data_IF_411730048982
#
_entry.id   IF_411730048982
#
_cell.length_a   1.000
_cell.length_b   1.000
_cell.length_c   1.000
_cell.angle_alpha   90.00
_cell.angle_beta   90.00
_cell.angle_gamma   90.00
#
_symmetry.space_group_name_H-M   'P 1'
#
loop_
_entity.id
_entity.type
_entity.pdbx_description
1 polymer ?
#
# COMPACT_ATOMS: atom_id res chain seq x y z
N UNK A 1 44.00 -16.63 -3.16
CA UNK A 1 42.85 -16.94 -1.41
C UNK A 1 41.65 -17.09 -2.25
N UNK A 2 41.37 -18.20 -1.90
CA UNK A 2 40.02 -18.50 -2.26
C UNK A 2 39.23 -17.84 -1.68
N UNK A 3 38.00 -17.93 -2.66
CA UNK A 3 36.55 -17.29 -1.86
C UNK A 3 36.13 -17.30 -1.19
N UNK A 4 35.44 -16.96 -0.37
CA UNK A 4 34.92 -17.42 1.32
C UNK A 4 33.79 -17.93 1.07
N UNK A 5 33.34 -17.88 -0.41
CA UNK A 5 31.74 -18.49 -1.25
C UNK A 5 31.82 -19.89 -1.98
N UNK A 6 33.22 -19.68 -2.35
CA UNK A 6 33.93 -21.13 -2.73
C UNK A 6 33.72 -22.40 -1.68
N UNK A 7 34.47 -21.66 -0.29
CA UNK A 7 34.48 -22.40 0.76
C UNK A 7 33.21 -23.14 1.28
N UNK A 8 32.61 -21.82 1.21
CA UNK A 8 31.11 -22.31 1.98
C UNK A 8 30.53 -23.68 0.94
N UNK A 9 30.10 -23.33 -0.55
CA UNK A 9 29.69 -24.42 -0.90
C UNK A 9 30.80 -25.91 -0.94
N UNK A 10 31.86 -25.62 -0.77
CA UNK A 10 32.63 -26.77 -0.61
C UNK A 10 32.29 -27.81 0.84
N UNK A 11 32.00 -26.77 1.58
CA UNK A 11 31.51 -27.38 2.61
C UNK A 11 30.16 -27.45 3.42
N UNK A 12 29.36 -27.38 1.74
CA UNK A 12 27.81 -27.66 2.31
C UNK A 12 27.35 -26.45 3.01
N UNK A 13 28.21 -25.46 3.58
CA UNK A 13 27.72 -24.28 4.05
C UNK A 13 26.39 -23.41 3.21
N UNK A 14 25.12 -23.38 3.73
CA UNK A 14 24.67 -22.77 2.95
C UNK A 14 24.66 -21.51 3.05
N UNK A 15 24.73 -20.88 2.17
CA UNK A 15 24.68 -18.96 2.00
C UNK A 15 23.61 -18.63 3.01
N UNK A 16 23.92 -18.00 4.02
CA UNK A 16 23.06 -17.24 5.04
C UNK A 16 21.49 -17.31 4.09
N UNK A 17 20.32 -17.77 5.05
CA UNK A 17 19.26 -17.70 4.47
C UNK A 17 18.90 -16.02 3.97
N UNK A 18 18.53 -16.44 2.79
CA UNK A 18 18.72 -14.75 2.07
C UNK A 18 17.03 -14.39 1.89
N UNK A 19 16.89 -13.21 2.73
CA UNK A 19 15.27 -13.02 3.05
C UNK A 19 15.11 -11.35 2.22
N UNK A 20 13.55 -11.19 1.94
CA UNK A 20 13.27 -9.64 1.67
C UNK A 20 12.58 -9.12 2.80
N UNK A 21 13.00 -8.15 2.86
CA UNK A 21 11.97 -7.21 3.75
C UNK A 21 10.80 -6.33 2.83
N UNK A 22 9.89 -6.91 3.15
CA UNK A 22 8.47 -6.12 2.90
C UNK A 22 8.66 -4.42 3.95
N UNK A 23 8.24 -3.78 2.87
CA UNK A 23 8.54 -2.64 3.29
C UNK A 23 7.03 -1.53 3.24
N UNK A 24 6.06 -2.33 2.55
CA UNK A 24 4.73 -1.33 2.58
C UNK A 24 3.47 -1.91 1.98
N UNK A 25 2.62 -1.31 2.72
CA UNK A 25 1.31 -1.86 2.38
C UNK A 25 0.25 -1.01 2.06
N UNK A 26 -0.49 -0.87 0.95
CA UNK A 26 -1.29 0.40 0.49
C UNK A 26 -2.33 0.08 0.01
N UNK A 27 -3.78 0.30 0.61
CA UNK A 27 -4.78 -0.17 0.00
C UNK A 27 -5.05 1.42 -1.13
N UNK A 28 -5.41 0.83 -2.33
CA UNK A 28 -5.54 1.64 -3.53
C UNK A 28 -7.16 2.63 -3.86
N UNK A 29 -7.14 3.38 -4.49
CA UNK A 29 -8.51 4.13 -4.96
C UNK A 29 -9.19 3.20 -5.58
N UNK A 30 -9.06 1.97 -6.22
CA UNK A 30 -9.94 0.72 -7.24
C UNK A 30 -10.15 -0.22 -6.25
N UNK A 31 -9.79 0.01 -4.81
CA UNK A 31 -9.80 -1.02 -3.89
C UNK A 31 -8.92 -2.30 -3.84
N UNK A 32 -8.13 -2.47 -4.19
CA UNK A 32 -6.21 -2.94 -4.56
C UNK A 32 -6.05 -3.19 -3.10
N UNK A 33 -5.14 -3.44 -3.06
CA UNK A 33 -3.81 -3.68 -2.49
C UNK A 33 -2.66 -3.78 -3.13
N UNK A 34 -1.72 -2.49 -2.94
CA UNK A 34 -0.26 -2.84 -3.17
C UNK A 34 0.48 -3.62 -1.95
N UNK A 35 1.84 -4.08 -2.28
CA UNK A 35 2.40 -4.41 -1.49
C UNK A 35 3.86 -4.10 -2.54
N UNK A 36 5.29 -3.75 -1.14
CA UNK A 36 6.49 -3.27 -1.71
C UNK A 36 7.50 -4.48 -0.61
N UNK A 37 8.60 -4.53 -1.48
CA UNK A 37 9.33 -5.39 -0.80
C UNK A 37 10.91 -4.66 -0.97
N UNK A 38 11.91 -4.86 -0.25
CA UNK A 38 13.42 -4.99 -0.77
C UNK A 38 14.26 -5.68 -1.90
N UNK A 39 14.43 -5.42 -2.75
CA UNK A 39 15.03 -6.04 -4.05
C UNK A 39 15.86 -6.71 -3.50
N UNK A 40 16.66 -8.31 -4.48
CA UNK A 40 17.66 -9.28 -3.96
C UNK A 40 18.32 -9.24 -4.99
N UNK A 41 19.42 -9.68 -5.18
CA UNK A 41 20.53 -9.72 -6.19
C UNK A 41 19.86 -11.37 -6.76
N UNK A 42 20.21 -11.43 -7.73
CA UNK A 42 20.14 -12.91 -8.53
C UNK A 42 18.82 -13.62 -8.39
N UNK A 43 17.78 -12.77 -8.14
CA UNK A 43 16.80 -13.46 -8.17
C UNK A 43 15.91 -13.84 -9.43
N UNK A 44 15.67 -14.63 -9.99
CA UNK A 44 14.75 -14.73 -10.77
C UNK A 44 13.05 -14.33 -11.24
N UNK A 45 12.76 -14.53 -9.65
CA UNK A 45 11.17 -13.97 -9.64
C UNK A 45 10.81 -14.37 -7.89
N UNK A 46 9.76 -13.45 -7.56
CA UNK A 46 9.30 -13.62 -6.08
C UNK A 46 8.16 -13.91 -5.88
N UNK A 47 8.11 -15.47 -5.00
CA UNK A 47 6.66 -15.68 -5.39
C UNK A 47 5.73 -14.85 -3.66
N UNK A 48 4.84 -14.39 -4.20
CA UNK A 48 3.92 -13.72 -3.45
C UNK A 48 2.57 -14.67 -2.97
N UNK A 49 2.70 -14.76 -1.23
CA UNK A 49 2.06 -15.35 -0.61
C UNK A 49 1.06 -14.75 -0.07
N UNK A 50 0.03 -15.21 0.38
CA UNK A 50 -1.14 -14.50 1.26
C UNK A 50 -2.57 -15.32 2.47
N UNK A 51 -2.69 -14.57 3.39
CA UNK A 51 -3.70 -15.15 4.13
C UNK A 51 -4.73 -14.45 4.68
N UNK A 52 -5.74 -14.54 4.90
CA UNK A 52 -6.78 -13.61 5.81
C UNK A 52 -6.88 -13.72 7.50
N UNK A 53 -5.35 -14.15 8.12
CA UNK A 53 -5.69 -14.62 9.64
C UNK A 53 -4.53 -14.94 10.27
N UNK A 54 -3.34 -14.77 9.75
CA UNK A 54 -2.02 -14.73 9.69
C UNK A 54 -1.38 -15.82 10.49
N UNK A 55 -2.25 -17.02 10.15
CA UNK A 55 -2.45 -18.31 10.73
C UNK A 55 -1.57 -19.52 10.30
N UNK A 56 -0.40 -18.79 9.50
CA UNK A 56 0.06 -19.91 8.81
C UNK A 56 0.18 -20.59 7.77
N UNK A 57 -1.09 -20.66 7.13
CA UNK A 57 -2.33 -21.42 6.15
C UNK A 57 -2.34 -20.38 4.84
N UNK A 58 -1.06 -19.92 4.44
CA UNK A 58 -0.95 -18.93 3.42
C UNK A 58 -0.60 -19.43 1.97
N UNK A 59 -1.37 -19.40 1.57
CA UNK A 59 -1.74 -19.74 0.10
C UNK A 59 -0.79 -18.70 -0.93
N UNK A 60 0.06 -19.35 -1.98
CA UNK A 60 0.65 -18.81 -2.95
C UNK A 60 -0.23 -18.50 -3.77
N UNK A 61 -0.43 -16.95 -4.17
CA UNK A 61 -1.14 -16.21 -5.01
C UNK A 61 -0.89 -15.88 -6.74
N UNK A 62 0.46 -15.50 -6.31
CA UNK A 62 1.30 -14.63 -7.79
C UNK A 62 3.12 -15.22 -7.38
N UNK A 63 3.43 -15.28 -8.91
CA UNK A 63 4.60 -14.74 -9.00
C UNK A 63 5.14 -13.65 -9.99
N UNK A 64 6.07 -12.53 -8.91
CA UNK A 64 6.41 -11.60 -9.85
C UNK A 64 8.12 -11.39 -10.06
N UNK A 65 8.27 -11.49 -11.72
CA UNK A 65 9.59 -11.07 -12.08
C UNK A 65 10.07 -9.53 -12.53
N UNK A 66 11.43 -9.20 -12.28
CA UNK A 66 11.70 -7.63 -12.62
C UNK A 66 11.29 -7.19 -12.28
N UNK A 67 10.77 -7.29 -10.73
CA UNK A 67 9.68 -6.14 -10.00
C UNK A 67 10.17 -6.46 -8.34
N UNK A 68 9.61 -5.16 -8.22
CA UNK A 68 9.61 -4.94 -6.56
C UNK A 68 8.44 -5.06 -5.42
N UNK A 69 7.32 -4.50 -6.53
CA UNK A 69 5.88 -4.36 -6.04
C UNK A 69 4.90 -5.50 -6.48
N UNK A 70 3.94 -5.61 -6.03
CA UNK A 70 2.87 -6.25 -6.31
C UNK A 70 1.46 -5.69 -6.01
N UNK A 71 0.45 -5.97 -6.97
CA UNK A 71 -0.80 -4.99 -6.47
C UNK A 71 -1.89 -6.46 -6.82
N UNK A 72 -2.27 -6.65 -5.60
CA UNK A 72 -3.90 -7.49 -5.47
C UNK A 72 -4.95 -6.99 -5.67
N UNK A 73 -5.71 -7.19 -6.76
CA UNK A 73 -7.01 -7.21 -7.00
C UNK A 73 -8.26 -7.51 -6.86
N UNK A 74 -7.60 -9.15 -6.45
CA UNK A 74 -8.36 -10.13 -6.00
C UNK A 74 -9.05 -9.75 -4.68
N UNK A 75 -8.55 -9.33 -3.78
CA UNK A 75 -8.77 -8.44 -2.40
C UNK A 75 -10.52 -8.21 -2.28
N UNK A 76 -10.73 -8.86 -0.82
CA UNK A 76 -12.74 -7.96 -0.94
C UNK A 76 -12.20 -6.84 -0.04
N UNK A 77 -13.18 -6.00 0.04
CA UNK A 77 -13.39 -4.69 0.90
C UNK A 77 -13.52 -5.02 1.98
N UNK A 78 -12.80 -4.34 3.02
CA UNK A 78 -13.04 -4.43 4.66
C UNK A 78 -12.32 -5.48 5.14
N UNK A 79 -11.65 -6.86 4.45
CA UNK A 79 -10.84 -7.58 4.89
C UNK A 79 -9.41 -7.50 5.04
N UNK A 80 -8.77 -7.57 6.02
CA UNK A 80 -7.10 -8.02 6.58
C UNK A 80 -6.53 -8.80 5.65
N UNK A 81 -5.61 -8.67 4.90
CA UNK A 81 -4.92 -9.83 4.29
C UNK A 81 -3.52 -9.54 4.86
N UNK A 82 -2.95 -10.65 4.79
CA UNK A 82 -1.39 -10.52 5.43
C UNK A 82 -0.49 -11.14 4.47
N UNK A 83 0.70 -10.83 3.95
CA UNK A 83 1.30 -11.57 2.87
C UNK A 83 3.13 -11.60 3.70
N UNK A 84 3.26 -12.74 2.42
CA UNK A 84 4.79 -12.75 2.39
C UNK A 84 5.29 -13.14 1.30
N UNK A 85 6.76 -12.61 1.04
CA UNK A 85 6.96 -12.89 0.15
C UNK A 85 8.50 -13.99 -0.30
N UNK A 86 8.37 -14.36 -0.86
CA UNK A 86 9.33 -15.50 -0.63
C UNK A 86 10.60 -15.12 -2.30
N UNK A 87 11.99 -15.01 -2.16
CA UNK A 87 12.81 -15.06 -3.38
C UNK A 87 13.16 -16.72 -3.82
N UNK A 88 12.90 -16.87 -5.02
CA UNK A 88 13.86 -17.54 -6.06
C UNK A 88 14.84 -17.20 -6.83
N UNK A 89 16.18 -18.16 -6.87
CA UNK A 89 17.13 -17.51 -7.20
C UNK A 89 17.26 -18.49 -8.74
N UNK A 90 18.15 -17.41 -9.53
CA UNK A 90 18.53 -18.16 -11.16
C UNK A 90 18.87 -19.55 -11.09
N UNK A 91 19.54 -19.67 -9.73
CA UNK A 91 19.93 -21.24 -9.93
C UNK A 91 18.46 -22.36 -9.45
N UNK A 92 17.25 -22.00 -9.02
CA UNK A 92 16.34 -22.33 -8.75
C UNK A 92 16.37 -22.76 -7.07
N UNK A 93 17.31 -22.22 -6.66
CA UNK A 93 17.11 -22.00 -5.20
C UNK A 93 16.05 -20.97 -4.63
N UNK A 94 15.24 -21.33 -3.37
CA UNK A 94 14.55 -20.11 -2.31
C UNK A 94 15.25 -19.92 -1.63
N UNK A 95 15.04 -19.11 -1.10
CA UNK A 95 15.08 -17.89 0.17
C UNK A 95 14.12 -18.15 1.21
N UNK A 96 14.25 -17.67 2.17
CA UNK A 96 13.52 -17.63 3.05
C UNK A 96 12.14 -16.42 3.11
N UNK A 97 10.66 -16.85 3.79
CA UNK A 97 9.86 -16.07 3.56
C UNK A 97 10.21 -14.91 4.40
N UNK A 98 9.66 -13.65 3.89
CA UNK A 98 9.48 -12.20 4.46
C UNK A 98 9.17 -12.69 5.79
N UNK A 99 9.35 -11.27 6.63
CA UNK A 99 8.31 -11.37 7.94
C UNK A 99 6.79 -11.29 6.96
N UNK A 100 5.68 -11.25 7.82
CA UNK A 100 4.67 -10.72 7.69
C UNK A 100 3.81 -9.36 7.49
N UNK A 101 3.57 -9.10 6.09
CA UNK A 101 3.14 -7.44 6.00
C UNK A 101 1.67 -7.60 5.86
N UNK A 102 0.75 -6.84 6.64
CA UNK A 102 -0.83 -6.66 6.84
C UNK A 102 -1.43 -5.43 6.02
N UNK A 103 -2.34 -5.55 5.32
CA UNK A 103 -3.32 -4.56 4.78
C UNK A 103 -4.29 -4.72 4.64
N UNK A 104 -5.33 -3.54 5.05
CA UNK A 104 -6.99 -3.73 4.48
C UNK A 104 -7.15 -3.31 3.07
N UNK A 105 -8.09 -3.90 2.09
CA UNK A 105 -8.66 -3.19 1.11
C UNK A 105 -9.86 -2.36 1.51
N UNK A 106 -9.46 -1.35 1.30
CA UNK A 106 -10.63 -0.19 1.75
C UNK A 106 -11.47 0.27 0.54
N UNK A 107 -12.75 0.47 0.80
CA UNK A 107 -13.42 1.01 -0.22
C UNK A 107 -13.41 2.54 -1.11
N UNK A 108 -13.53 2.64 -1.94
CA UNK A 108 -13.89 3.91 -2.65
C UNK A 108 -14.74 5.17 -2.03
N UNK A 109 -14.13 6.24 -1.59
CA UNK A 109 -15.11 7.14 -0.80
C UNK A 109 -15.27 8.78 -2.23
N UNK A 110 -16.27 9.08 -1.60
CA UNK A 110 -15.94 10.26 -2.41
C UNK A 110 -16.84 11.34 -1.65
N UNK A 111 -16.54 12.55 -1.66
CA UNK A 111 -17.67 13.59 -1.25
C UNK A 111 -19.47 13.21 -1.39
N UNK A 112 -20.07 13.33 -0.67
CA UNK A 112 -21.46 13.11 -0.37
C UNK A 112 -21.82 15.12 -0.04
N UNK A 113 -21.08 16.23 -0.01
CA UNK A 113 -21.99 16.94 0.07
C UNK A 113 -20.33 18.01 -0.15
N UNK A 114 -20.01 19.45 -0.89
CA UNK A 114 -18.93 20.13 -0.96
C UNK A 114 -19.89 21.70 -0.62
N UNK A 115 -19.53 22.11 0.68
CA UNK A 115 -20.70 23.44 0.38
C UNK A 115 -19.32 24.61 0.98
N UNK A 116 -19.58 25.26 -0.07
CA UNK A 116 -19.19 27.04 -0.02
C UNK A 116 -19.40 27.86 1.50
N UNK A 117 -18.82 28.21 2.01
CA UNK A 117 -19.46 29.58 3.14
C UNK A 117 -18.86 30.26 2.87
N UNK A 118 -19.27 31.66 4.16
CA UNK A 118 -18.45 32.84 3.81
C UNK A 118 -17.14 33.05 4.38
N UNK A 119 -16.11 34.20 4.62
CA UNK A 119 -14.55 34.12 4.33
C UNK A 119 -13.74 32.68 3.60
N UNK A 120 -14.08 32.42 2.45
CA UNK A 120 -13.40 31.36 1.54
C UNK A 120 -13.22 30.55 2.26
N UNK A 121 -14.17 29.67 2.97
CA UNK A 121 -13.96 28.24 3.65
C UNK A 121 -15.06 27.37 2.54
N UNK A 122 -14.24 26.13 2.40
CA UNK A 122 -15.03 25.31 1.85
C UNK A 122 -15.37 24.00 2.85
N UNK A 123 -16.40 23.40 2.86
CA UNK A 123 -16.92 21.95 3.91
C UNK A 123 -17.03 21.31 3.11
N UNK A 124 -16.22 20.25 3.22
CA UNK A 124 -16.23 18.94 2.65
C UNK A 124 -16.57 17.71 3.15
N UNK A 125 -17.88 17.02 3.16
CA UNK A 125 -18.14 15.96 4.23
C UNK A 125 -18.33 14.76 3.20
N UNK A 126 -18.36 13.44 3.57
CA UNK A 126 -18.22 11.85 3.07
C UNK A 126 -18.68 11.07 4.03
N UNK A 127 -18.68 9.59 3.35
CA UNK A 127 -19.71 8.81 4.57
C UNK A 127 -18.19 7.80 4.55
N UNK A 128 -18.65 7.47 6.16
CA UNK A 128 -17.47 6.62 6.65
C UNK A 128 -17.02 5.19 5.97
N UNK A 129 -15.70 4.96 5.30
CA UNK A 129 -15.34 4.23 5.47
C UNK A 129 -14.95 2.43 6.39
N UNK A 130 -15.57 1.63 5.99
CA UNK A 130 -15.15 0.40 7.10
C UNK A 130 -13.68 1.04 7.50
N UNK A 131 -12.97 0.04 8.68
CA UNK A 131 -11.81 0.12 8.65
C UNK A 131 -10.99 1.34 8.37
N UNK A 132 -10.67 2.19 7.88
CA UNK A 132 -10.36 3.70 7.41
C UNK A 132 -10.00 4.38 8.65
N UNK A 133 -8.76 4.22 9.19
CA UNK A 133 -8.15 5.13 10.15
C UNK A 133 -7.80 6.54 10.00
N UNK A 134 -8.33 7.28 8.63
CA UNK A 134 -8.52 8.53 8.92
C UNK A 134 -8.56 8.82 6.84
N UNK A 135 -8.55 9.98 7.04
CA UNK A 135 -8.26 10.25 5.24
C UNK A 135 -7.67 11.38 4.82
N UNK A 136 -7.07 11.22 3.19
CA UNK A 136 -6.67 12.02 3.20
C UNK A 136 -6.82 12.98 1.88
N UNK A 137 -6.90 14.55 2.48
CA UNK A 137 -7.79 15.58 1.12
C UNK A 137 -7.06 16.16 0.14
N UNK A 138 -7.16 16.27 -0.77
CA UNK A 138 -6.51 16.60 -2.09
C UNK A 138 -7.48 17.77 -2.95
N UNK A 139 -6.76 19.05 -3.00
CA UNK A 139 -7.21 19.71 -3.72
C UNK A 139 -6.65 20.16 -5.14
N UNK A 140 -7.07 20.58 -6.12
CA UNK A 140 -6.45 21.24 -7.38
C UNK A 140 -7.08 22.77 -7.81
N UNK A 141 -6.05 23.29 -7.84
CA UNK A 141 -6.92 25.33 -7.86
C UNK A 141 -7.30 25.27 -9.47
N UNK A 142 -6.53 24.42 -10.44
CA UNK A 142 -7.05 24.82 -11.66
C UNK A 142 -7.67 23.38 -12.54
N UNK A 143 -8.54 23.49 -13.37
CA UNK A 143 -8.42 22.56 -14.42
C UNK A 143 -7.19 21.65 -15.02
N UNK A 144 -5.84 22.16 -15.45
CA UNK A 144 -4.64 21.61 -15.86
C UNK A 144 -3.72 21.43 -14.32
N UNK A 145 -4.56 22.14 -13.36
CA UNK A 145 -3.35 21.65 -11.58
C UNK A 145 -3.54 20.24 -11.58
N UNK A 146 -2.44 19.86 -10.92
CA UNK A 146 -2.47 18.44 -10.20
C UNK A 146 -3.20 18.59 -9.08
N UNK A 147 -3.70 17.48 -8.38
CA UNK A 147 -3.77 17.35 -7.12
C UNK A 147 -2.82 17.64 -6.08
N UNK A 148 -2.87 18.79 -4.96
CA UNK A 148 -2.01 18.51 -4.10
C UNK A 148 -2.45 18.78 -2.42
N UNK A 149 -1.71 17.76 -1.51
CA UNK A 149 -2.42 17.41 -0.38
C UNK A 149 -2.57 18.50 0.40
N UNK A 150 -4.05 18.72 1.06
CA UNK A 150 -4.47 20.18 1.89
C UNK A 150 -4.70 19.82 2.94
N UNK A 151 -4.83 18.39 3.48
CA UNK A 151 -5.10 18.39 4.52
C UNK A 151 -5.12 16.50 4.92
N UNK A 152 -4.95 16.03 6.11
CA UNK A 152 -4.78 14.46 6.55
C UNK A 152 -6.14 14.54 7.51
N UNK A 153 -6.67 14.05 7.70
CA UNK A 153 -7.81 14.07 8.72
C UNK A 153 -7.43 12.15 9.59
N UNK A 154 -6.84 12.38 10.96
CA UNK A 154 -6.43 10.86 11.71
C UNK A 154 -7.47 10.37 12.10
N UNK A 155 -8.68 10.63 12.49
CA UNK A 155 -9.87 9.36 12.83
C UNK A 155 -10.40 9.09 11.65
N UNK A 156 -10.91 7.85 11.72
CA UNK A 156 -11.78 7.37 10.76
C UNK A 156 -12.91 7.99 10.71
N UNK A 157 -13.72 8.72 12.24
CA UNK A 157 -14.89 8.64 12.39
C UNK A 157 -14.81 10.27 12.25
N UNK A 158 -14.14 10.96 11.84
CA UNK A 158 -14.48 12.41 11.44
C UNK A 158 -14.32 12.55 9.96
N UNK A 159 -16.13 13.05 9.82
CA UNK A 159 -16.21 12.74 8.47
C UNK A 159 -16.39 14.32 7.82
N UNK A 160 -15.91 15.24 8.35
CA UNK A 160 -15.71 16.56 7.37
C UNK A 160 -14.52 17.50 7.37
N UNK A 161 -14.26 18.00 6.47
CA UNK A 161 -13.09 18.80 6.70
C UNK A 161 -13.39 20.08 5.96
N UNK A 162 -12.92 20.97 6.47
CA UNK A 162 -12.54 22.70 6.13
C UNK A 162 -11.48 23.01 5.45
N UNK A 163 -11.98 23.64 4.32
CA UNK A 163 -10.35 24.18 3.55
C UNK A 163 -11.27 25.50 3.42
N UNK A 164 -9.78 26.24 3.26
CA UNK A 164 -9.69 27.91 3.08
C UNK A 164 -9.40 28.04 2.05
N UNK A 165 -9.53 28.28 1.04
CA UNK A 165 -9.21 28.71 -0.25
C UNK A 165 -9.03 29.97 -0.35
N UNK A 166 -8.10 30.45 -1.56
CA UNK A 166 -7.36 31.89 -1.85
C UNK A 166 -8.51 32.59 -2.49
N UNK A 167 -9.37 32.18 -2.95
CA UNK A 167 -10.45 33.01 -3.74
C UNK A 167 -12.09 32.49 -3.38
N UNK A 168 -12.89 33.32 -4.00
CA UNK A 168 -14.32 32.96 -4.19
C UNK A 168 -14.78 32.91 -5.38
N UNK A 169 -13.86 33.57 -6.67
CA UNK A 169 -14.31 33.35 -8.02
C UNK A 169 -13.10 32.24 -8.88
N UNK A 170 -12.76 31.48 -8.30
CA UNK A 170 -12.29 30.33 -8.78
C UNK A 170 -12.77 29.04 -8.47
N UNK A 171 -12.57 28.32 -9.82
CA UNK A 171 -13.38 26.26 -9.34
C UNK A 171 -12.41 26.37 -8.67
N UNK A 172 -12.90 24.91 -8.03
CA UNK A 172 -11.45 24.47 -7.09
C UNK A 172 -11.98 22.76 -6.83
N UNK A 173 -11.13 21.85 -7.51
CA UNK A 173 -11.76 20.71 -7.31
C UNK A 173 -11.36 19.41 -6.34
N UNK A 174 -12.05 18.94 -5.69
CA UNK A 174 -11.10 18.08 -4.21
C UNK A 174 -11.34 16.40 -4.96
N UNK A 175 -10.52 15.72 -4.23
CA UNK A 175 -10.13 14.31 -4.65
C UNK A 175 -10.01 13.77 -2.52
N UNK A 176 -10.69 12.70 -2.56
CA UNK A 176 -10.51 11.95 -1.05
C UNK A 176 -10.19 11.02 -0.92
N UNK A 177 -9.28 9.96 0.05
CA UNK A 177 -8.84 9.12 0.01
C UNK A 177 -8.56 8.52 1.40
N UNK A 178 -9.44 7.56 1.92
CA UNK A 178 -9.13 6.61 2.87
C UNK A 178 -7.89 6.61 3.14
N UNK A 179 -7.52 5.97 4.39
CA UNK A 179 -6.23 5.37 4.30
C UNK A 179 -6.28 4.88 5.84
N UNK A 180 -5.61 3.09 5.92
CA UNK A 180 -5.41 2.77 7.03
C UNK A 180 -3.49 2.23 7.02
N UNK A 181 -3.09 2.78 7.98
CA UNK A 181 -1.66 2.52 8.15
C UNK A 181 -1.24 1.35 8.84
N UNK A 182 -1.68 0.36 8.80
CA UNK A 182 -1.50 -0.82 9.38
C UNK A 182 -0.36 -1.56 8.46
N UNK A 183 1.04 -1.23 9.09
CA UNK A 183 1.93 -2.37 8.65
C UNK A 183 2.32 -3.40 10.06
#
# INVERSE_FOLDING_TARGET
>A
VADATAIAEYFGLTKGAQTVTCTYTQSRADGSLKIKWSGLDNVDYYEIWRDTKDAYDYEKIDEVSDATSFIDDTVELGTRYYYLVRPVFNDGTTGEYSKSISGVALAKTNFTKIKAKSGKKVTLTWKKVSQAEGYLIYRKDSEDGKYNQIGKVTSGKTLTYTDTVKSNNKTYTYKIQAYNTNN
#
